data_IF_402888256221
#
_entry.id   IF_402888256221
#
_cell.length_a   1.000
_cell.length_b   1.000
_cell.length_c   1.000
_cell.angle_alpha   90.00
_cell.angle_beta   90.00
_cell.angle_gamma   90.00
#
_symmetry.space_group_name_H-M   'P 1'
#
loop_
_entity.id
_entity.type
_entity.pdbx_description
1 polymer ?
#
# COMPACT_ATOMS: atom_id res chain seq x y z
N UNK A 1 8.32 44.47 -11.20
CA UNK A 1 8.38 43.07 -11.26
C UNK A 1 7.59 41.95 -10.63
N UNK A 2 6.95 41.30 -12.08
CA UNK A 2 5.69 40.73 -11.68
C UNK A 2 6.20 39.29 -11.13
N UNK A 3 6.16 39.07 -9.47
CA UNK A 3 6.71 37.98 -8.96
C UNK A 3 5.32 36.92 -8.53
N UNK A 4 4.25 37.42 -8.49
CA UNK A 4 3.08 36.93 -7.56
C UNK A 4 2.29 36.01 -8.46
N UNK A 5 2.73 35.89 -10.14
CA UNK A 5 1.74 35.05 -11.31
C UNK A 5 2.56 33.63 -10.65
N UNK A 6 3.97 33.02 -10.51
CA UNK A 6 4.21 32.04 -10.74
C UNK A 6 3.26 30.91 -9.03
N UNK A 7 3.56 32.41 -8.02
CA UNK A 7 2.65 31.15 -7.02
C UNK A 7 1.43 31.00 -7.25
N UNK A 8 0.97 31.59 -8.05
CA UNK A 8 -0.51 30.93 -8.09
C UNK A 8 -1.03 29.97 -9.20
N UNK A 9 0.08 29.85 -9.94
CA UNK A 9 0.28 28.62 -11.15
C UNK A 9 0.73 27.30 -10.17
N UNK A 10 1.49 27.58 -9.51
CA UNK A 10 1.72 25.95 -8.72
C UNK A 10 0.14 25.97 -7.64
N UNK A 11 -0.34 26.84 -7.15
CA UNK A 11 -1.22 26.65 -6.25
C UNK A 11 -2.54 26.01 -7.04
N UNK A 12 -2.92 26.68 -8.53
CA UNK A 12 -3.85 25.80 -9.34
C UNK A 12 -3.24 24.17 -9.41
N UNK A 13 -2.11 24.01 -9.69
CA UNK A 13 -1.42 22.78 -10.15
C UNK A 13 -1.54 22.02 -8.74
N UNK A 14 -1.24 22.29 -8.10
CA UNK A 14 -1.91 21.68 -6.36
C UNK A 14 -3.37 21.05 -6.43
N UNK A 15 -4.14 22.01 -5.93
CA UNK A 15 -5.60 22.07 -6.48
C UNK A 15 -6.23 21.45 -7.37
N UNK A 16 -5.42 21.58 -8.78
CA UNK A 16 -5.69 20.14 -9.76
C UNK A 16 -5.51 18.66 -9.30
N UNK A 17 -4.75 18.70 -8.94
CA UNK A 17 -4.11 17.28 -8.16
C UNK A 17 -5.17 16.80 -7.10
N UNK A 18 -5.27 17.44 -6.31
CA UNK A 18 -6.44 17.53 -4.95
C UNK A 18 -7.77 17.08 -5.73
N UNK A 19 -8.00 17.31 -7.45
CA UNK A 19 -9.56 17.43 -7.44
C UNK A 19 -9.45 15.80 -8.25
N UNK A 20 -8.30 16.18 -9.06
CA UNK A 20 -8.19 15.11 -9.98
C UNK A 20 -7.49 13.29 -9.91
N UNK A 21 -6.25 13.67 -9.19
CA UNK A 21 -5.69 12.66 -8.66
C UNK A 21 -5.76 12.51 -7.40
N UNK A 22 -6.34 12.51 -6.58
CA UNK A 22 -6.60 12.08 -4.83
C UNK A 22 -7.52 10.77 -5.38
N UNK A 23 -8.60 11.06 -5.89
CA UNK A 23 -9.23 10.08 -5.88
C UNK A 23 -9.00 9.07 -6.54
N UNK A 24 -7.47 8.98 -7.51
CA UNK A 24 -7.23 8.00 -7.96
C UNK A 24 -6.62 6.53 -7.36
N UNK A 25 -5.72 7.60 -6.16
CA UNK A 25 -4.97 7.23 -5.05
C UNK A 25 -5.59 6.68 -4.24
N UNK A 26 -4.82 5.82 -2.75
CA UNK A 26 -5.34 5.51 -1.80
C UNK A 26 -5.29 6.48 -0.88
N UNK A 27 -5.08 7.82 -1.29
CA UNK A 27 -5.29 9.08 -0.51
C UNK A 27 -6.31 9.85 0.10
N UNK A 28 -6.40 10.30 1.38
CA UNK A 28 -7.10 11.03 1.83
C UNK A 28 -7.56 12.56 2.17
N UNK A 29 -7.92 13.37 1.39
CA UNK A 29 -7.73 14.48 1.03
C UNK A 29 -8.33 15.50 2.74
N UNK A 30 -7.50 16.09 3.46
CA UNK A 30 -8.12 16.81 4.74
C UNK A 30 -7.81 18.31 4.19
N UNK A 31 -8.71 18.78 4.50
CA UNK A 31 -8.73 20.47 4.58
C UNK A 31 -8.63 20.90 5.40
N UNK A 32 -7.50 22.14 5.59
CA UNK A 32 -7.47 22.55 7.15
C UNK A 32 -7.35 24.41 6.44
N UNK A 33 -8.06 24.96 6.81
CA UNK A 33 -8.57 26.51 6.44
C UNK A 33 -7.06 27.39 7.03
N UNK A 34 -6.39 28.11 5.82
CA UNK A 34 -5.33 28.99 6.36
C UNK A 34 -4.28 28.12 6.27
N UNK A 35 -3.59 26.55 6.05
CA UNK A 35 -2.56 26.11 6.36
C UNK A 35 -1.94 26.04 4.74
N UNK A 36 -0.91 25.80 4.26
CA UNK A 36 -0.22 25.56 3.38
C UNK A 36 -0.55 23.78 2.82
N UNK A 37 -0.72 23.67 1.49
CA UNK A 37 -0.81 22.36 1.31
C UNK A 37 0.31 21.46 1.62
N UNK A 38 0.38 20.52 2.42
CA UNK A 38 1.19 19.47 2.69
C UNK A 38 0.83 17.70 2.79
N UNK A 39 1.71 16.84 2.06
CA UNK A 39 1.44 15.24 1.82
C UNK A 39 2.07 15.29 3.28
N UNK A 40 1.40 14.42 4.05
CA UNK A 40 1.55 13.78 5.39
C UNK A 40 1.75 12.53 5.19
N UNK A 41 2.44 11.41 4.96
CA UNK A 41 2.94 10.13 5.17
C UNK A 41 2.46 9.59 6.50
N UNK A 42 1.62 8.67 6.68
CA UNK A 42 0.93 8.15 8.24
C UNK A 42 1.17 6.61 8.04
N UNK A 43 2.25 5.89 9.19
CA UNK A 43 2.10 4.51 8.80
C UNK A 43 0.57 3.92 9.58
N UNK A 44 0.60 2.53 9.84
CA UNK A 44 -0.77 1.86 10.01
C UNK A 44 -1.21 2.25 10.94
N UNK A 45 -0.41 2.89 12.30
CA UNK A 45 -0.47 3.01 13.82
C UNK A 45 -1.28 4.61 13.89
N UNK A 46 -1.48 5.09 12.55
CA UNK A 46 -1.69 6.67 12.09
C UNK A 46 -0.19 7.81 12.74
N UNK A 47 0.64 7.23 12.69
CA UNK A 47 1.92 7.77 13.19
C UNK A 47 2.31 8.60 11.80
N UNK A 48 3.22 10.01 11.93
CA UNK A 48 3.21 11.11 10.72
C UNK A 48 4.83 10.32 10.24
N UNK A 49 4.91 9.58 9.50
CA UNK A 49 6.18 9.41 9.43
C UNK A 49 6.82 10.24 8.67
N UNK A 50 6.71 10.86 7.44
CA UNK A 50 6.81 12.34 7.01
C UNK A 50 5.76 13.19 6.29
N UNK A 51 6.91 14.21 5.84
CA UNK A 51 6.01 15.33 5.82
C UNK A 51 6.44 16.55 4.54
N UNK A 52 5.97 16.28 3.58
CA UNK A 52 6.66 17.13 2.03
C UNK A 52 5.13 18.08 1.98
N UNK A 53 6.20 19.54 2.03
CA UNK A 53 5.35 20.80 1.31
C UNK A 53 5.17 20.86 0.26
N UNK A 54 3.82 20.73 -0.57
CA UNK A 54 3.31 20.43 -1.30
C UNK A 54 3.73 22.28 -2.50
N UNK A 55 3.31 23.41 -1.78
CA UNK A 55 2.98 24.48 -2.17
C UNK A 55 4.55 24.98 -3.18
N UNK A 56 5.33 24.48 -3.26
CA UNK A 56 6.88 24.63 -4.11
C UNK A 56 6.33 23.27 -5.33
N UNK A 57 6.04 22.27 -5.15
CA UNK A 57 5.84 21.12 -6.31
C UNK A 57 4.65 21.22 -7.56
N UNK A 58 5.06 20.66 -8.82
CA UNK A 58 4.21 21.03 -9.68
C UNK A 58 3.54 19.48 -9.38
N UNK A 59 1.95 19.13 -10.53
CA UNK A 59 1.39 18.43 -10.04
C UNK A 59 2.00 17.01 -10.89
N UNK A 60 3.25 17.16 -10.97
CA UNK A 60 3.98 15.74 -12.46
C UNK A 60 4.96 15.76 -11.44
N UNK A 61 5.21 16.81 -10.46
CA UNK A 61 6.37 16.13 -9.57
C UNK A 61 6.05 15.38 -8.73
N UNK A 62 4.79 15.64 -7.74
CA UNK A 62 3.82 15.41 -6.72
C UNK A 62 3.02 13.95 -7.36
N UNK A 63 2.94 13.32 -8.68
CA UNK A 63 2.72 12.21 -9.09
C UNK A 63 3.84 11.51 -9.08
N UNK A 64 4.79 11.80 -9.80
CA UNK A 64 6.47 11.02 -9.48
C UNK A 64 6.61 11.04 -8.06
N UNK A 65 6.62 11.64 -7.27
CA UNK A 65 7.02 11.11 -5.95
C UNK A 65 5.91 10.08 -5.02
N UNK A 66 4.80 10.50 -5.57
CA UNK A 66 3.72 9.20 -5.33
C UNK A 66 4.20 8.05 -6.06
N UNK A 67 4.66 7.97 -7.32
CA UNK A 67 5.05 6.87 -8.17
C UNK A 67 6.14 6.00 -7.24
N UNK A 68 7.06 6.96 -6.91
CA UNK A 68 8.29 6.24 -6.09
C UNK A 68 8.45 6.28 -4.50
N UNK A 69 6.85 6.22 -4.00
CA UNK A 69 6.88 5.81 -2.82
C UNK A 69 6.24 4.65 -2.93
N UNK A 70 5.08 4.03 -4.09
CA UNK A 70 4.91 2.87 -4.26
C UNK A 70 3.36 3.36 -3.93
N UNK A 71 2.98 4.38 -4.31
CA UNK A 71 1.32 4.18 -4.30
C UNK A 71 0.61 4.26 -5.74
N UNK A 72 -0.15 3.27 -5.72
CA UNK A 72 -0.63 2.76 -6.99
C UNK A 72 -1.84 3.66 -7.24
N UNK A 73 -1.83 4.05 -8.39
CA UNK A 73 -2.62 4.98 -9.46
C UNK A 73 -3.55 4.10 -10.39
N UNK A 74 -4.76 4.52 -10.00
CA UNK A 74 -5.73 3.36 -10.60
C UNK A 74 -6.14 4.15 -12.17
N UNK A 75 -6.82 3.68 -12.88
CA UNK A 75 -7.58 4.19 -13.48
C UNK A 75 -8.55 4.85 -13.90
N UNK A 76 -9.64 4.34 -12.73
CA UNK A 76 -11.19 5.05 -12.99
C UNK A 76 -11.05 5.37 -11.00
N UNK A 77 -11.72 5.91 -10.43
CA UNK A 77 -11.52 6.63 -9.03
C UNK A 77 -12.56 5.45 -8.34
N UNK A 78 -13.74 5.02 -9.14
CA UNK A 78 -14.78 3.32 -9.18
C UNK A 78 -14.19 2.62 -9.05
N UNK A 79 -12.61 2.06 -9.98
CA UNK A 79 -11.47 0.96 -10.17
C UNK A 79 -11.42 0.05 -9.00
N UNK A 80 -11.44 -0.95 -8.86
CA UNK A 80 -10.88 -2.12 -7.69
C UNK A 80 -9.35 -1.99 -7.80
N UNK A 81 -8.53 -1.72 -7.03
CA UNK A 81 -7.14 -2.14 -6.61
C UNK A 81 -7.35 -3.12 -6.73
N UNK A 82 -5.79 -3.70 -7.58
CA UNK A 82 -5.11 -4.93 -7.72
C UNK A 82 -5.04 -5.80 -6.11
N UNK A 83 -4.86 -6.65 -6.06
CA UNK A 83 -4.51 -7.26 -4.69
C UNK A 83 -3.24 -7.27 -4.74
N UNK A 84 -2.14 -7.25 -5.30
CA UNK A 84 -0.85 -6.81 -5.07
C UNK A 84 -0.79 -6.48 -4.40
N UNK A 85 -1.54 -4.43 -5.29
CA UNK A 85 -1.49 -3.21 -4.69
C UNK A 85 -2.44 -2.30 -3.29
N UNK A 86 -3.21 -3.57 -3.28
CA UNK A 86 -4.29 -3.34 -2.15
C UNK A 86 -3.89 -2.86 -0.57
N UNK A 87 -2.45 -3.01 -0.54
CA UNK A 87 -1.56 -2.83 0.43
C UNK A 87 -0.77 -1.73 0.58
N UNK A 88 -0.30 -1.64 -0.62
CA UNK A 88 0.81 -0.53 -1.22
C UNK A 88 0.29 0.75 -1.01
N UNK A 89 1.50 1.79 -0.44
CA UNK A 89 2.53 1.49 -0.22
C UNK A 89 3.38 0.61 0.99
N UNK A 90 2.30 0.13 2.07
CA UNK A 90 2.96 -0.69 3.31
C UNK A 90 2.92 -1.92 3.08
N UNK A 91 4.22 -1.71 3.47
CA UNK A 91 4.46 -3.67 3.34
C UNK A 91 4.35 -4.28 3.99
N UNK A 92 3.43 -4.38 5.21
CA UNK A 92 2.96 -4.98 6.16
C UNK A 92 1.49 -4.99 6.32
N UNK A 93 0.73 -6.33 6.47
CA UNK A 93 -0.44 -6.44 6.87
C UNK A 93 -0.32 -6.00 8.00
N UNK A 94 -1.18 -4.97 8.31
CA UNK A 94 -1.62 -4.45 9.83
C UNK A 94 -2.40 -6.37 10.73
N UNK A 95 -3.21 -6.35 10.15
CA UNK A 95 -3.43 -7.79 10.73
C UNK A 95 -2.06 -8.82 10.57
N UNK A 96 -0.94 -9.06 11.81
CA UNK A 96 -0.06 -9.85 11.98
C UNK A 96 -0.52 -11.00 11.94
N UNK A 97 0.12 -11.83 11.06
CA UNK A 97 -0.47 -13.36 11.02
C UNK A 97 -0.46 -14.01 12.24
N UNK A 98 -1.69 -13.75 12.87
CA UNK A 98 -1.29 -14.91 13.89
C UNK A 98 -0.65 -16.32 13.66
N UNK A 99 0.34 -16.42 14.39
CA UNK A 99 0.78 -17.90 13.61
C UNK A 99 -0.31 -18.70 13.62
N UNK A 100 -0.58 -19.25 12.41
CA UNK A 100 -2.16 -20.00 12.70
C UNK A 100 -1.97 -21.30 13.80
N UNK A 101 -3.28 -20.68 14.30
CA UNK A 101 -3.02 -21.87 15.80
C UNK A 101 -3.27 -22.69 15.01
N UNK A 102 -1.86 -23.48 15.57
CA UNK A 102 -1.94 -25.24 15.30
C UNK A 102 -2.86 -26.12 16.00
N UNK A 103 -4.23 -26.64 15.61
CA UNK A 103 -5.47 -27.12 16.52
C UNK A 103 -4.04 -28.42 16.94
N UNK A 104 -4.33 -28.41 18.59
CA UNK A 104 -3.24 -28.98 19.45
C UNK A 104 -3.11 -30.43 18.64
N UNK A 105 -2.41 -31.20 18.93
CA UNK A 105 -1.70 -32.77 19.27
C UNK A 105 -2.81 -32.97 19.95
N UNK A 106 -4.04 -33.88 19.41
CA UNK A 106 -4.74 -34.48 19.69
C UNK A 106 -5.08 -35.90 19.12
N UNK A 107 -4.55 -36.71 18.51
CA UNK A 107 -5.12 -38.09 18.08
C UNK A 107 -3.71 -38.66 18.45
N UNK A 108 -3.35 -39.37 19.12
CA UNK A 108 -3.64 -40.83 19.90
C UNK A 108 -3.53 -41.63 18.48
N UNK A 109 -2.57 -42.36 18.99
CA UNK A 109 -1.86 -43.92 18.60
C UNK A 109 -2.04 -44.48 17.26
N UNK A 110 -1.09 -45.01 16.48
CA UNK A 110 -1.30 -46.43 17.02
C UNK A 110 0.63 -46.41 16.62
N UNK A 111 0.96 -46.99 17.62
CA UNK A 111 2.58 -47.72 17.56
C UNK A 111 2.67 -48.80 16.87
N UNK A 112 3.91 -49.36 16.16
CA UNK A 112 4.49 -50.38 15.82
C UNK A 112 3.79 -52.01 15.15
N UNK A 113 5.09 -52.44 14.31
CA UNK A 113 5.22 -53.62 14.10
C UNK A 113 5.02 -53.27 11.64
N UNK A 114 5.69 -53.79 11.32
CA UNK A 114 6.79 -54.49 11.22
C UNK A 114 7.29 -55.07 9.71
N UNK A 115 8.69 -55.81 9.14
CA UNK A 115 8.93 -55.73 8.45
C UNK A 115 9.08 -55.39 6.77
N UNK A 116 10.58 -54.90 6.85
CA UNK A 116 11.34 -55.64 5.71
C UNK A 116 10.79 -55.22 4.11
N UNK A 117 12.23 -55.40 3.13
CA UNK A 117 11.56 -54.72 1.30
C UNK A 117 11.69 -56.25 0.80
N UNK A 118 11.82 -56.38 -0.71
CA UNK A 118 12.31 -57.05 -2.30
C UNK A 118 12.40 -58.39 -2.26
N UNK A 119 11.54 -58.34 -2.94
CA UNK A 119 12.01 -59.80 -4.40
C UNK A 119 11.02 -59.65 -5.51
N UNK A 120 11.77 -60.07 -6.26
CA UNK A 120 11.36 -60.25 -8.10
C UNK A 120 11.48 -61.74 -7.86
N UNK A 121 10.48 -62.29 -8.48
CA UNK A 121 10.69 -63.11 -9.68
C UNK A 121 8.57 -63.72 -10.27
N UNK A 122 8.67 -63.44 -11.65
CA UNK A 122 8.18 -64.29 -12.35
C UNK A 122 7.59 -65.44 -12.95
N UNK A 123 6.32 -65.64 -13.83
CA UNK A 123 6.16 -67.04 -14.53
C UNK A 123 4.88 -67.65 -13.87
N UNK A 124 3.89 -68.17 -13.82
CA UNK A 124 3.60 -68.35 -15.59
C UNK A 124 1.91 -67.93 -15.09
#
# INVERSE_FOLDING_TARGET
TCGGQLNRLRELQVKAFVIQDIPLHNLVMKHIPGADPELVLLNHYYEELDRVALSDMTRSEINELLGKLGFYKKAQAEAEVPEEFRFSPAKDSPFKNEPAYQPSASSIATESGSSEPSTEVKHT
#
